data_IF_467502281882
#
_entry.id   IF_467502281882
#
_cell.length_a   1.000
_cell.length_b   1.000
_cell.length_c   1.000
_cell.angle_alpha   90.00
_cell.angle_beta   90.00
_cell.angle_gamma   90.00
#
_symmetry.space_group_name_H-M   'P 1'
#
loop_
_entity.id
_entity.type
_entity.pdbx_description
1 polymer ?
#
# COMPACT_ATOMS: atom_id res chain seq x y z
N UNK A 1 -0.70 -10.19 19.40
CA UNK A 1 -2.25 -9.44 19.01
C UNK A 1 -2.12 -8.84 17.66
N UNK A 2 -1.65 -7.91 17.76
CA UNK A 2 -1.52 -6.34 16.77
C UNK A 2 -1.19 -6.86 15.53
N UNK A 3 -0.01 -8.16 15.22
CA UNK A 3 0.55 -8.77 13.97
C UNK A 3 -0.74 -9.45 12.88
N UNK A 4 -2.22 -9.55 13.14
CA UNK A 4 -2.66 -9.95 11.87
C UNK A 4 -3.90 -8.54 11.95
N UNK A 5 -3.74 -7.45 12.18
CA UNK A 5 -4.19 -6.17 11.97
C UNK A 5 -3.63 -5.66 10.88
N UNK A 6 -4.24 -4.59 10.17
CA UNK A 6 -3.46 -3.83 9.30
C UNK A 6 -3.13 -2.21 10.38
N UNK A 7 -1.78 -1.78 9.98
CA UNK A 7 -1.14 -0.78 10.50
C UNK A 7 -1.16 0.34 9.71
N UNK A 8 -0.63 0.03 8.39
CA UNK A 8 -0.89 1.02 7.37
C UNK A 8 -1.49 0.72 5.86
N UNK A 9 -1.86 1.38 5.14
CA UNK A 9 -2.40 1.07 3.56
C UNK A 9 -1.90 2.62 3.06
N UNK A 10 -1.18 2.24 1.95
CA UNK A 10 -1.04 3.49 1.02
C UNK A 10 -0.60 3.16 -1.02
N UNK A 11 -0.69 3.83 -1.46
CA UNK A 11 -0.64 4.17 -2.98
C UNK A 11 0.45 4.24 -3.74
N UNK A 12 1.31 3.25 -4.39
CA UNK A 12 2.51 3.75 -5.05
C UNK A 12 2.62 4.79 -5.97
N UNK A 13 3.60 5.52 -6.16
CA UNK A 13 3.20 7.18 -6.84
C UNK A 13 4.20 7.40 -7.34
N UNK A 14 5.31 6.25 -7.75
CA UNK A 14 6.48 6.80 -8.31
C UNK A 14 6.35 5.48 -9.58
N UNK A 15 6.38 6.11 -10.46
CA UNK A 15 6.02 5.85 -11.96
C UNK A 15 6.97 5.30 -12.70
N UNK A 16 8.43 6.00 -12.28
CA UNK A 16 9.69 5.93 -13.24
C UNK A 16 10.24 3.91 -12.23
N UNK A 17 9.67 3.84 -11.39
CA UNK A 17 9.89 2.44 -10.97
C UNK A 17 9.11 1.56 -11.71
N UNK A 18 9.50 1.04 -12.30
CA UNK A 18 8.38 -0.22 -13.64
C UNK A 18 8.87 -1.79 -13.46
N UNK A 19 9.69 -2.15 -12.92
CA UNK A 19 9.63 -3.29 -12.19
C UNK A 19 10.09 -3.22 -10.53
N UNK A 20 9.66 -4.73 -9.81
CA UNK A 20 9.91 -5.04 -8.69
C UNK A 20 11.37 -5.26 -8.68
N UNK A 21 12.24 -4.73 -7.51
CA UNK A 21 13.32 -4.31 -7.26
C UNK A 21 13.80 -5.80 -6.17
N UNK A 22 13.11 -6.34 -5.58
CA UNK A 22 12.93 -6.33 -3.91
C UNK A 22 13.99 -6.31 -3.31
N UNK A 23 13.25 -4.82 -3.04
CA UNK A 23 14.00 -4.12 -2.23
C UNK A 23 12.60 -3.42 -1.76
N UNK A 24 12.41 -3.60 -0.04
CA UNK A 24 10.55 -2.82 0.55
C UNK A 24 10.87 -1.51 -0.44
N UNK A 25 11.53 -0.98 0.24
CA UNK A 25 11.66 0.63 0.16
C UNK A 25 11.38 1.43 -0.98
N UNK A 26 11.66 0.66 -2.51
CA UNK A 26 11.45 1.52 -3.78
C UNK A 26 10.48 0.52 -4.42
N UNK A 27 10.02 -0.57 -3.74
CA UNK A 27 9.07 -1.44 -4.18
C UNK A 27 7.56 -0.79 -3.60
N UNK A 28 7.35 -0.52 -2.27
CA UNK A 28 6.32 0.33 -1.82
C UNK A 28 6.20 1.41 -2.56
N UNK A 29 7.06 2.10 -2.99
CA UNK A 29 6.55 3.61 -4.30
C UNK A 29 6.02 3.21 -5.38
N UNK A 30 6.42 2.16 -6.17
CA UNK A 30 6.00 1.25 -7.63
C UNK A 30 4.27 2.67 -7.91
N UNK A 31 4.58 3.40 -8.70
CA UNK A 31 3.13 3.41 -9.38
C UNK A 31 2.62 2.41 -9.69
N UNK A 32 1.13 2.87 -9.56
CA UNK A 32 -0.03 1.78 -10.14
C UNK A 32 -0.32 1.07 -8.80
N UNK A 33 0.58 0.34 -7.36
CA UNK A 33 0.50 -0.57 -6.87
C UNK A 33 -0.44 -0.09 -5.63
N UNK A 34 -1.13 -0.94 -4.68
CA UNK A 34 -1.23 -0.08 -3.04
C UNK A 34 -0.07 -1.32 -3.05
N UNK A 35 -0.06 -0.93 -1.24
CA UNK A 35 1.16 -1.17 -0.15
C UNK A 35 0.16 -1.08 0.71
N UNK A 36 0.10 -2.11 1.38
CA UNK A 36 -0.67 -2.58 2.98
C UNK A 36 1.00 -2.97 3.90
N UNK A 37 0.44 -2.66 5.06
CA UNK A 37 1.70 -3.86 5.89
C UNK A 37 0.34 -3.98 7.54
N UNK A 38 0.64 -5.09 7.49
CA UNK A 38 0.44 -5.94 8.82
C UNK A 38 0.58 -5.40 10.45
N UNK A 39 0.23 -5.31 11.56
CA UNK A 39 0.74 -4.96 12.35
C UNK A 39 1.39 -3.81 12.79
N UNK A 40 2.17 -2.99 13.12
CA UNK A 40 2.50 -1.85 13.56
C UNK A 40 2.23 -0.59 12.81
N UNK A 41 1.22 0.32 13.33
CA UNK A 41 1.09 1.65 12.98
C UNK A 41 1.76 2.63 13.52
N UNK A 42 2.59 3.57 12.73
CA UNK A 42 3.02 4.53 12.95
C UNK A 42 1.74 5.69 13.84
N UNK A 43 1.89 5.96 15.20
CA UNK A 43 1.12 6.71 15.88
C UNK A 43 1.30 8.06 15.68
N UNK A 44 1.82 8.47 14.59
CA UNK A 44 1.74 9.61 14.14
C UNK A 44 0.62 10.17 12.86
N UNK A 45 0.16 9.01 12.39
CA UNK A 45 -0.68 9.18 11.48
C UNK A 45 -2.79 8.72 12.10
N UNK A 46 -2.10 8.63 13.40
CA UNK A 46 -3.53 8.46 14.34
C UNK A 46 -3.76 6.91 14.24
N UNK A 47 -2.87 6.11 14.01
CA UNK A 47 -2.88 4.61 14.11
C UNK A 47 -2.90 4.15 15.84
N UNK A 48 -3.87 3.05 16.12
CA UNK A 48 -4.09 2.36 17.42
C UNK A 48 -3.58 1.21 17.63
N UNK A 49 -2.78 0.64 16.23
CA UNK A 49 -2.48 -1.17 16.51
C UNK A 49 -1.09 -0.85 16.58
N UNK A 50 -0.75 -1.39 18.12
CA UNK A 50 0.45 -2.14 18.53
C UNK A 50 0.72 -3.43 18.39
N UNK A 51 1.86 -3.62 17.71
CA UNK A 51 2.78 -4.83 17.15
C UNK A 51 3.98 -4.92 17.26
N UNK A 52 5.04 -5.86 17.65
CA UNK A 52 6.16 -6.06 17.37
C UNK A 52 7.07 -6.14 15.65
N UNK A 53 5.81 -6.41 15.12
CA UNK A 53 5.84 -6.52 13.80
C UNK A 53 5.32 -5.45 12.88
N UNK A 54 5.97 -4.90 11.57
CA UNK A 54 5.69 -4.32 10.63
C UNK A 54 5.81 -4.61 9.65
N UNK A 55 5.22 -5.46 8.75
CA UNK A 55 5.64 -6.08 7.46
C UNK A 55 4.81 -5.77 6.49
N UNK A 56 5.12 -5.60 5.14
CA UNK A 56 4.96 -5.00 3.89
C UNK A 56 4.18 -5.96 3.12
N UNK A 57 3.13 -5.35 2.30
CA UNK A 57 2.78 -6.30 1.07
C UNK A 57 2.38 -5.12 0.29
N UNK A 58 2.79 -5.79 -1.37
CA UNK A 58 2.59 -4.69 -2.06
C UNK A 58 1.65 -5.38 -3.50
N UNK A 59 0.51 -4.95 -3.77
CA UNK A 59 -0.15 -5.44 -4.76
C UNK A 59 -0.09 -4.22 -5.58
N UNK A 60 0.28 -5.13 -6.90
CA UNK A 60 0.33 -4.83 -8.47
C UNK A 60 -1.24 -4.77 -9.13
N UNK A 61 -1.44 -3.32 -9.39
CA UNK A 61 -3.27 -3.17 -9.43
C UNK A 61 -2.94 -2.95 -11.27
N UNK A 62 -1.72 -2.64 -11.84
CA UNK A 62 -1.82 -2.07 -13.38
C UNK A 62 -2.24 -2.90 -14.29
N UNK A 63 -2.77 -4.49 -13.81
CA UNK A 63 -3.51 -5.45 -15.18
C UNK A 63 -4.21 -5.58 -14.64
N UNK A 64 -5.65 -4.52 -14.35
CA UNK A 64 -7.10 -5.35 -14.24
C UNK A 64 -7.21 -4.61 -12.77
N UNK A 65 -6.23 -4.06 -12.05
CA UNK A 65 -7.00 -3.98 -10.64
C UNK A 65 -7.72 -2.63 -10.58
N UNK A 66 -8.57 -2.82 -9.35
CA UNK A 66 -9.36 -1.60 -8.85
C UNK A 66 -9.20 -1.59 -7.46
N UNK A 67 -8.78 -0.03 -7.04
CA UNK A 67 -8.71 0.44 -5.29
C UNK A 67 -10.38 1.24 -5.29
N UNK A 68 -10.86 1.29 -4.62
CA UNK A 68 -11.95 2.27 -3.88
C UNK A 68 -11.92 2.49 -2.80
N UNK A 69 -12.07 4.17 -2.63
CA UNK A 69 -11.98 4.95 -1.42
C UNK A 69 -13.33 5.51 -1.03
N UNK A 70 -13.98 5.11 -0.48
CA UNK A 70 -15.54 5.42 -0.06
C UNK A 70 -16.64 4.88 -0.74
N UNK A 71 -16.50 3.99 -1.62
CA UNK A 71 -17.16 2.89 -2.70
C UNK A 71 -17.03 3.57 -4.03
N UNK A 72 -16.51 4.68 -4.41
CA UNK A 72 -15.59 5.51 -5.41
C UNK A 72 -14.26 4.99 -6.01
N UNK A 73 -14.52 4.45 -7.31
CA UNK A 73 -12.67 3.82 -7.83
C UNK A 73 -12.27 5.43 -7.42
N UNK A 74 -10.77 5.03 -7.07
CA UNK A 74 -10.22 5.54 -6.78
C UNK A 74 -8.17 5.93 -7.85
N UNK A 75 -8.27 4.16 -8.04
CA UNK A 75 -7.15 3.78 -8.61
C UNK A 75 -7.55 3.06 -9.59
N UNK A 76 -7.32 2.86 -11.07
CA UNK A 76 -8.02 1.33 -12.00
C UNK A 76 -6.84 1.79 -12.75
N UNK A 77 -6.15 -0.16 -13.02
CA UNK A 77 -5.19 -0.28 -13.79
C UNK A 77 -4.07 0.50 -13.66
N UNK A 78 -3.52 0.46 -12.49
CA UNK A 78 -2.57 1.75 -11.64
C UNK A 78 -2.28 2.68 -12.55
N UNK A 79 -4.25 3.58 -12.64
CA UNK A 79 -3.60 5.15 -12.76
C UNK A 79 -4.90 5.61 -11.68
N UNK A 80 -4.78 6.99 -11.37
CA UNK A 80 -5.45 7.45 -10.48
C UNK A 80 -6.61 7.99 -11.43
N UNK A 81 -7.91 8.20 -10.97
CA UNK A 81 -8.97 8.17 -12.05
C UNK A 81 -9.86 9.37 -11.74
N UNK A 82 -9.45 10.32 -10.89
CA UNK A 82 -9.77 11.47 -10.11
C UNK A 82 -9.19 12.79 -10.91
#
# INVERSE_FOLDING_TARGET
>A
EGSRYLGEFAFGTNFDITRFTKNILFDEKIGGTVHMAVGLGYPETGSRNKSAIHWDMIADLRQGGVATVDGEPFLKDGGFVV
#
